data_IF_313054400088
#
_entry.id   IF_313054400088
#
_cell.length_a   1.000
_cell.length_b   1.000
_cell.length_c   1.000
_cell.angle_alpha   90.00
_cell.angle_beta   90.00
_cell.angle_gamma   90.00
#
_symmetry.space_group_name_H-M   'P 1'
#
loop_
_entity.id
_entity.type
_entity.pdbx_description
1 polymer ?
#
# COMPACT_ATOMS: atom_id res chain seq x y z
N UNK A 1 -31.57 -15.73 -56.97
CA UNK A 1 -32.84 -14.69 -56.23
C UNK A 1 -32.08 -14.30 -55.68
N UNK A 2 -32.05 -13.01 -55.52
CA UNK A 2 -31.00 -12.14 -54.82
C UNK A 2 -31.98 -11.53 -53.70
N UNK A 3 -32.24 -12.48 -53.04
CA UNK A 3 -32.71 -12.20 -51.54
C UNK A 3 -32.78 -12.99 -50.85
N UNK A 4 -31.71 -13.78 -50.21
CA UNK A 4 -30.96 -14.90 -49.29
C UNK A 4 -30.97 -14.15 -47.92
N UNK A 5 -31.70 -13.86 -46.90
CA UNK A 5 -31.85 -13.47 -46.25
C UNK A 5 -30.89 -13.28 -44.57
N UNK A 6 -29.25 -14.22 -45.13
CA UNK A 6 -28.47 -14.32 -44.77
C UNK A 6 -27.41 -13.60 -44.34
N UNK A 7 -27.35 -12.45 -44.89
CA UNK A 7 -26.50 -11.44 -44.79
C UNK A 7 -26.60 -10.44 -43.52
N UNK A 8 -27.83 -10.63 -42.92
CA UNK A 8 -27.79 -9.71 -41.81
C UNK A 8 -27.29 -10.56 -40.42
N UNK A 9 -26.52 -11.89 -40.37
CA UNK A 9 -26.34 -12.46 -39.54
C UNK A 9 -24.42 -13.03 -40.21
N UNK A 10 -23.67 -12.41 -40.77
CA UNK A 10 -22.51 -13.10 -40.96
C UNK A 10 -21.69 -11.97 -39.89
N UNK A 11 -21.20 -12.35 -39.07
CA UNK A 11 -19.87 -11.98 -38.08
C UNK A 11 -18.52 -12.84 -38.16
N UNK A 12 -17.92 -12.13 -39.15
CA UNK A 12 -16.48 -12.74 -39.92
C UNK A 12 -15.74 -12.83 -38.96
N UNK A 13 -15.54 -11.88 -38.19
CA UNK A 13 -14.24 -12.24 -37.23
C UNK A 13 -14.30 -13.00 -36.09
N UNK A 14 -15.72 -12.95 -35.48
CA UNK A 14 -16.21 -13.91 -33.82
C UNK A 14 -16.04 -13.03 -32.88
N UNK A 15 -16.76 -11.90 -32.73
CA UNK A 15 -16.64 -10.83 -31.65
C UNK A 15 -18.03 -10.94 -31.13
N UNK A 16 -19.10 -11.41 -31.71
CA UNK A 16 -20.08 -11.33 -31.92
C UNK A 16 -21.08 -10.19 -32.73
N UNK A 17 -20.60 -9.33 -32.93
CA UNK A 17 -21.16 -8.26 -33.76
C UNK A 17 -21.03 -8.57 -35.16
N UNK A 18 -22.37 -8.24 -35.75
CA UNK A 18 -22.32 -8.65 -37.52
C UNK A 18 -21.63 -7.67 -38.27
N UNK A 19 -21.35 -8.18 -39.63
CA UNK A 19 -20.59 -7.63 -40.15
C UNK A 19 -21.46 -5.79 -40.71
N UNK A 20 -22.69 -6.27 -40.47
CA UNK A 20 -23.69 -4.64 -40.70
C UNK A 20 -23.86 -3.73 -39.79
N UNK A 21 -23.86 -4.52 -38.19
CA UNK A 21 -23.52 -3.61 -36.57
C UNK A 21 -22.23 -2.94 -36.98
N UNK A 22 -21.32 -3.78 -37.43
CA UNK A 22 -20.24 -3.19 -37.08
C UNK A 22 -19.54 -1.84 -38.59
N UNK A 23 -20.44 -1.97 -39.30
CA UNK A 23 -20.15 -0.86 -40.70
C UNK A 23 -20.84 -0.03 -40.02
N UNK A 24 -22.41 0.29 -38.98
CA UNK A 24 -22.76 0.73 -38.48
C UNK A 24 -22.50 1.47 -37.02
N UNK A 25 -21.56 0.73 -36.61
CA UNK A 25 -20.81 1.18 -35.10
C UNK A 25 -19.47 2.22 -35.57
N UNK A 26 -19.01 1.87 -37.02
CA UNK A 26 -17.53 1.84 -38.00
C UNK A 26 -16.25 1.32 -37.21
N UNK A 27 -16.37 -0.24 -36.60
CA UNK A 27 -15.73 -1.15 -36.32
C UNK A 27 -15.15 -2.04 -37.48
N UNK A 28 -14.44 -2.53 -37.77
CA UNK A 28 -13.70 -3.35 -38.92
C UNK A 28 -14.45 -4.84 -38.42
N UNK A 29 -15.04 -5.50 -39.61
CA UNK A 29 -15.61 -6.71 -39.23
C UNK A 29 -14.77 -7.71 -39.95
N UNK A 30 -13.22 -7.54 -39.87
CA UNK A 30 -12.05 -8.43 -39.74
C UNK A 30 -11.24 -8.50 -38.70
N UNK A 31 -11.62 -7.46 -37.67
CA UNK A 31 -10.68 -7.11 -36.15
C UNK A 31 -11.79 -7.28 -34.93
N UNK A 32 -11.40 -8.25 -34.41
CA UNK A 32 -12.42 -8.35 -33.12
C UNK A 32 -12.29 -7.40 -32.50
N UNK A 33 -11.27 -6.13 -32.48
CA UNK A 33 -10.91 -5.80 -31.03
C UNK A 33 -10.02 -4.00 -31.72
N UNK A 34 -11.35 -3.05 -32.41
CA UNK A 34 -10.94 -2.54 -33.70
C UNK A 34 -9.95 -1.43 -32.96
N UNK A 35 -9.87 -1.07 -31.64
CA UNK A 35 -8.79 0.25 -31.33
C UNK A 35 -8.13 -0.69 -30.44
N UNK A 36 -7.65 -1.84 -29.66
CA UNK A 36 -6.91 -2.58 -29.81
C UNK A 36 -6.29 -2.32 -28.10
N UNK A 37 -7.67 -2.26 -27.64
CA UNK A 37 -7.52 -1.94 -26.17
C UNK A 37 -7.75 -3.33 -25.04
N UNK A 38 -7.76 -4.39 -25.73
CA UNK A 38 -8.06 -5.68 -25.11
C UNK A 38 -9.43 -6.32 -25.09
N UNK A 39 -10.39 -5.54 -25.13
CA UNK A 39 -11.63 -5.85 -25.13
C UNK A 39 -12.31 -6.03 -26.64
N UNK A 40 -13.29 -6.93 -26.57
CA UNK A 40 -13.69 -6.88 -28.26
C UNK A 40 -14.88 -6.33 -28.63
N UNK A 41 -14.87 -5.68 -30.11
CA UNK A 41 -16.17 -4.85 -30.31
C UNK A 41 -17.48 -5.13 -29.23
N UNK A 42 -17.63 -6.27 -29.58
CA UNK A 42 -19.16 -7.05 -29.08
C UNK A 42 -19.13 -6.87 -27.90
N UNK A 43 -17.84 -7.32 -27.13
CA UNK A 43 -18.28 -7.54 -25.36
C UNK A 43 -18.36 -5.72 -25.07
N UNK A 44 -17.87 -4.61 -25.80
CA UNK A 44 -17.88 -3.28 -25.39
C UNK A 44 -19.49 -2.95 -25.73
N UNK A 45 -19.83 -3.42 -26.76
CA UNK A 45 -21.00 -2.50 -27.18
C UNK A 45 -22.41 -3.22 -26.54
N UNK A 46 -22.15 -4.74 -26.03
CA UNK A 46 -23.17 -5.10 -25.07
C UNK A 46 -23.05 -5.45 -23.68
N UNK A 47 -22.15 -5.60 -23.11
CA UNK A 47 -21.49 -6.28 -21.59
C UNK A 47 -21.23 -4.72 -21.20
N UNK A 48 -20.17 -3.61 -21.73
CA UNK A 48 -19.46 -3.05 -20.55
C UNK A 48 -20.11 -1.55 -21.07
N UNK A 49 -20.99 -1.46 -22.40
CA UNK A 49 -21.54 0.08 -22.69
C UNK A 49 -20.19 1.29 -22.89
N UNK A 50 -19.08 0.60 -23.62
CA UNK A 50 -17.78 1.54 -24.04
C UNK A 50 -17.93 1.78 -25.33
N UNK A 51 -16.43 2.63 -25.95
CA UNK A 51 -16.61 2.99 -27.36
C UNK A 51 -15.93 2.08 -28.35
N UNK A 52 -16.03 1.12 -28.68
CA UNK A 52 -15.27 0.07 -29.41
C UNK A 52 -14.45 1.06 -30.51
N UNK A 53 -14.18 2.10 -30.45
CA UNK A 53 -13.67 2.78 -31.25
C UNK A 53 -12.31 3.99 -30.51
N UNK A 54 -12.49 3.97 -29.10
CA UNK A 54 -11.59 4.25 -28.36
C UNK A 54 -11.36 4.21 -27.22
N UNK A 55 -10.32 3.75 -27.13
CA UNK A 55 -9.33 2.92 -26.37
C UNK A 55 -9.25 2.78 -24.72
N UNK A 56 -10.06 4.35 -24.50
CA UNK A 56 -10.08 4.58 -23.05
C UNK A 56 -11.10 5.64 -22.97
N UNK A 57 -13.01 4.99 -23.13
CA UNK A 57 -13.66 5.45 -22.74
C UNK A 57 -13.80 6.85 -22.30
N UNK A 58 -13.46 6.84 -20.83
CA UNK A 58 -13.86 8.03 -19.97
C UNK A 58 -12.44 9.11 -19.49
N UNK A 59 -11.59 8.45 -20.78
CA UNK A 59 -10.62 9.65 -20.39
C UNK A 59 -9.38 9.91 -19.43
N UNK A 60 -9.37 8.89 -18.20
CA UNK A 60 -9.23 8.82 -17.04
C UNK A 60 -7.25 8.90 -16.87
N UNK A 61 -7.07 8.24 -18.36
CA UNK A 61 -5.31 7.49 -18.64
C UNK A 61 -5.21 5.94 -18.61
N UNK A 62 -6.44 5.21 -18.09
CA UNK A 62 -6.34 3.68 -18.16
C UNK A 62 -7.26 3.33 -19.40
N UNK A 63 -7.08 2.21 -20.43
CA UNK A 63 -7.44 1.76 -20.96
C UNK A 63 -8.52 0.84 -20.88
N UNK A 64 -9.85 0.44 -21.58
CA UNK A 64 -11.00 0.18 -20.91
C UNK A 64 -10.62 -1.24 -20.64
N UNK A 65 -9.72 -2.11 -21.37
CA UNK A 65 -9.24 -3.61 -21.30
C UNK A 65 -8.08 -3.65 -20.23
N UNK A 66 -7.69 -2.84 -19.69
CA UNK A 66 -6.94 -2.67 -18.71
C UNK A 66 -7.52 -2.46 -16.84
N UNK A 67 -8.54 -1.56 -17.45
CA UNK A 67 -9.63 -1.50 -16.22
C UNK A 67 -10.39 -2.46 -16.01
N UNK A 68 -10.87 -3.07 -16.73
CA UNK A 68 -11.52 -4.29 -16.38
C UNK A 68 -10.90 -5.48 -15.96
N UNK A 69 -9.07 -5.59 -16.57
CA UNK A 69 -8.62 -6.56 -16.32
C UNK A 69 -7.76 -7.28 -15.20
N UNK A 70 -7.12 -5.25 -14.92
CA UNK A 70 -6.31 -5.80 -14.09
C UNK A 70 -6.93 -4.73 -12.75
N UNK A 71 -7.19 -3.56 -12.80
CA UNK A 71 -7.39 -2.38 -11.87
C UNK A 71 -9.03 -2.93 -11.44
N UNK A 72 -9.98 -3.59 -11.77
CA UNK A 72 -11.42 -3.66 -11.70
C UNK A 72 -12.26 -2.57 -11.35
N UNK A 73 -11.72 -1.50 -12.56
CA UNK A 73 -12.49 -0.36 -12.25
C UNK A 73 -13.74 -0.43 -13.36
N UNK A 74 -14.31 1.03 -13.25
CA UNK A 74 -15.85 1.15 -14.37
C UNK A 74 -15.24 1.92 -15.59
N UNK A 75 -14.78 1.12 -16.67
CA UNK A 75 -14.41 2.07 -17.76
C UNK A 75 -15.05 3.20 -18.23
N UNK A 76 -15.84 3.69 -18.13
CA UNK A 76 -17.01 4.45 -18.10
C UNK A 76 -17.68 5.96 -16.49
N UNK A 77 -16.54 5.79 -15.64
CA UNK A 77 -16.80 6.12 -14.74
C UNK A 77 -14.78 6.71 -14.40
N UNK A 78 -14.49 7.99 -14.59
CA UNK A 78 -12.89 8.02 -14.58
C UNK A 78 -12.46 8.41 -13.42
N UNK A 79 -13.18 8.07 -12.06
CA UNK A 79 -13.32 8.08 -10.74
C UNK A 79 -14.13 6.79 -10.29
N UNK A 80 -13.63 5.48 -10.06
CA UNK A 80 -14.73 4.91 -9.60
C UNK A 80 -15.02 4.56 -7.85
N UNK A 81 -14.25 4.89 -7.46
CA UNK A 81 -14.68 5.36 -5.52
C UNK A 81 -15.30 6.46 -5.52
N UNK A 82 -14.97 7.86 -5.95
CA UNK A 82 -15.89 9.16 -5.61
C UNK A 82 -14.64 9.61 -5.35
N UNK A 83 -13.71 9.66 -4.54
CA UNK A 83 -12.56 10.47 -3.69
C UNK A 83 -12.06 11.75 -4.37
N UNK A 84 -12.34 12.27 -5.78
CA UNK A 84 -11.59 13.10 -6.31
C UNK A 84 -10.40 12.92 -7.01
N UNK A 85 -9.78 12.07 -7.21
CA UNK A 85 -8.81 10.87 -8.18
C UNK A 85 -9.57 10.58 -9.30
N UNK A 86 -8.73 10.60 -10.96
CA UNK A 86 -9.09 9.61 -11.42
C UNK A 86 -8.07 7.97 -11.20
N UNK A 87 -8.68 7.07 -11.30
CA UNK A 87 -8.54 5.93 -11.26
C UNK A 87 -7.07 5.54 -11.86
N UNK A 88 -6.75 5.89 -13.35
CA UNK A 88 -5.63 5.97 -13.87
C UNK A 88 -4.68 7.06 -13.24
N UNK A 89 -4.49 8.47 -12.23
CA UNK A 89 -3.97 9.41 -11.74
C UNK A 89 -3.77 8.10 -10.40
N UNK A 90 -4.37 7.45 -9.59
CA UNK A 90 -4.48 6.62 -8.34
C UNK A 90 -3.13 5.30 -8.84
N UNK A 91 -3.07 5.04 -10.11
CA UNK A 91 -2.46 3.93 -10.49
C UNK A 91 -1.29 3.99 -10.80
N UNK A 92 -0.89 5.12 -11.46
CA UNK A 92 0.07 5.82 -12.70
C UNK A 92 1.06 6.64 -11.73
N UNK A 93 0.06 7.24 -10.73
CA UNK A 93 1.14 8.81 -9.97
C UNK A 93 1.40 8.23 -8.45
N UNK A 94 0.04 7.81 -7.54
CA UNK A 94 -0.31 7.78 -6.30
C UNK A 94 0.14 6.57 -5.60
N UNK A 95 -0.35 5.61 -6.29
CA UNK A 95 -0.20 3.66 -6.29
C UNK A 95 -1.15 3.33 -4.80
N UNK A 96 -2.22 4.71 -4.83
CA UNK A 96 -3.75 4.00 -4.25
C UNK A 96 -4.17 3.12 -5.33
N UNK A 97 -5.46 1.79 -4.62
CA UNK A 97 -6.40 1.47 -5.14
C UNK A 97 -7.37 2.47 -5.58
N UNK A 98 -8.10 2.61 -6.77
CA UNK A 98 -8.86 3.01 -7.45
C UNK A 98 -10.30 2.43 -7.06
N UNK A 99 -10.68 1.57 -6.13
CA UNK A 99 -11.65 1.39 -5.53
C UNK A 99 -11.90 1.29 -4.48
N UNK A 100 -11.18 2.01 -3.47
CA UNK A 100 -10.78 2.29 -1.76
C UNK A 100 -10.71 3.46 -1.75
N UNK A 101 -11.85 4.29 -1.30
CA UNK A 101 -11.85 5.93 -1.14
C UNK A 101 -10.36 6.09 -0.05
N UNK A 102 -9.66 5.44 0.35
CA UNK A 102 -9.16 4.87 1.89
C UNK A 102 -8.37 4.17 1.78
N UNK A 103 -7.43 3.93 1.47
CA UNK A 103 -6.38 3.23 0.62
C UNK A 103 -5.49 2.45 1.94
N UNK A 104 -5.21 3.50 3.24
CA UNK A 104 -4.31 3.15 4.04
C UNK A 104 -5.50 2.67 5.30
N UNK A 105 -6.65 3.44 5.39
CA UNK A 105 -7.78 3.40 6.05
C UNK A 105 -7.14 3.89 7.60
N UNK A 106 -6.77 5.44 7.17
CA UNK A 106 -6.57 6.23 8.39
C UNK A 106 -7.75 6.86 8.76
N UNK A 107 -9.09 7.50 8.43
CA UNK A 107 -10.30 7.39 7.71
C UNK A 107 -10.23 8.83 7.28
N UNK A 108 -8.81 9.73 6.29
CA UNK A 108 -8.86 10.36 5.22
C UNK A 108 -9.33 9.46 4.16
N UNK A 109 -9.90 10.02 2.92
CA UNK A 109 -9.54 9.88 1.46
C UNK A 109 -8.45 10.24 0.90
N UNK A 110 -8.18 9.29 -0.38
CA UNK A 110 -6.42 9.36 -0.80
C UNK A 110 -6.77 11.16 -1.52
N UNK A 111 -7.61 11.52 -2.01
CA UNK A 111 -7.86 12.67 -2.49
C UNK A 111 -7.76 13.86 -1.69
N UNK A 112 -9.13 13.76 -0.47
CA UNK A 112 -8.45 14.44 0.05
C UNK A 112 -6.78 14.76 1.37
N UNK A 113 -6.28 13.79 0.97
CA UNK A 113 -5.27 13.56 1.52
C UNK A 113 -3.83 14.48 1.06
N UNK A 114 -4.11 14.32 -0.69
CA UNK A 114 -3.22 14.78 -1.37
C UNK A 114 -3.72 16.12 -1.72
N UNK A 115 -5.02 17.04 -2.19
CA UNK A 115 -5.25 18.02 -2.61
C UNK A 115 -5.48 18.77 -1.36
N UNK A 116 -5.44 18.26 -0.27
CA UNK A 116 -5.90 19.10 0.91
C UNK A 116 -4.75 18.94 2.27
N UNK A 117 -4.50 17.97 2.54
CA UNK A 117 -3.90 17.59 3.93
C UNK A 117 -2.63 17.57 3.63
N UNK A 118 -2.09 17.48 2.54
CA UNK A 118 -0.47 16.92 1.84
C UNK A 118 0.34 16.21 2.61
N UNK A 119 -0.36 14.78 3.11
CA UNK A 119 -0.48 13.71 4.18
C UNK A 119 0.07 12.62 2.68
N UNK A 120 0.72 11.51 2.86
CA UNK A 120 0.72 10.02 2.37
C UNK A 120 -0.49 9.05 2.28
N UNK A 121 -1.13 8.69 0.76
CA UNK A 121 -2.51 8.06 1.16
C UNK A 121 -1.99 6.85 1.37
N UNK A 122 -0.68 6.26 1.44
CA UNK A 122 0.10 5.14 1.47
C UNK A 122 -0.12 4.94 3.22
N UNK A 123 0.29 5.74 4.01
CA UNK A 123 0.55 5.92 5.42
C UNK A 123 0.02 6.57 6.10
N UNK A 124 -0.65 5.78 7.40
CA UNK A 124 -1.82 6.16 8.06
C UNK A 124 -1.17 7.54 9.18
N UNK A 125 0.16 7.46 8.86
CA UNK A 125 0.96 8.21 9.65
C UNK A 125 1.25 9.09 9.74
N UNK A 126 1.40 9.98 8.32
CA UNK A 126 2.43 11.04 7.61
C UNK A 126 3.73 11.11 8.61
N UNK A 127 4.04 11.85 9.67
CA UNK A 127 4.78 12.36 10.32
C UNK A 127 5.58 10.87 11.57
N UNK A 128 5.05 10.04 11.44
CA UNK A 128 5.29 9.00 12.34
C UNK A 128 5.22 9.35 14.01
N UNK A 129 4.61 10.43 14.26
CA UNK A 129 4.56 10.62 15.79
C UNK A 129 3.74 9.52 17.10
N UNK A 130 3.20 8.65 16.15
CA UNK A 130 2.10 7.52 16.64
C UNK A 130 0.37 7.84 16.64
N UNK A 131 0.35 8.95 15.93
CA UNK A 131 -1.30 9.23 15.97
C UNK A 131 -1.46 9.67 14.21
N UNK A 132 -2.75 9.06 13.68
CA UNK A 132 -2.73 8.70 12.58
C UNK A 132 -3.84 9.85 12.21
N UNK A 133 -3.35 10.33 10.66
CA UNK A 133 -3.61 11.58 9.77
C UNK A 133 -4.99 11.96 10.43
N UNK A 134 -6.23 10.82 9.79
CA UNK A 134 -7.47 11.21 10.08
C UNK A 134 -7.72 11.21 11.17
N UNK A 135 -7.00 10.80 12.61
CA UNK A 135 -7.45 11.09 13.56
C UNK A 135 -6.86 12.91 14.10
N UNK A 136 -5.62 12.85 13.51
CA UNK A 136 -5.13 14.72 13.89
C UNK A 136 -6.53 15.51 13.18
N UNK A 137 -6.89 15.59 11.83
CA UNK A 137 -7.42 16.38 11.23
C UNK A 137 -8.97 16.39 11.98
N UNK A 138 -9.76 15.00 12.03
CA UNK A 138 -11.00 14.89 12.80
C UNK A 138 -11.13 15.13 14.14
N UNK A 139 -10.47 14.35 15.18
CA UNK A 139 -10.46 14.80 16.70
C UNK A 139 -9.02 15.70 17.09
N UNK A 140 -8.39 15.86 17.62
CA UNK A 140 -7.40 16.75 17.79
C UNK A 140 -7.32 18.08 17.32
N UNK A 141 -7.11 17.99 15.65
CA UNK A 141 -6.87 19.19 15.13
C UNK A 141 -5.21 19.49 14.80
N UNK A 142 -4.48 18.90 14.88
CA UNK A 142 -2.97 18.73 14.93
C UNK A 142 -3.05 18.93 13.41
N UNK A 143 -1.59 19.32 12.83
CA UNK A 143 -1.14 19.13 11.51
C UNK A 143 0.01 17.95 11.31
N UNK A 144 -1.09 17.47 10.52
CA UNK A 144 -0.72 15.58 10.53
C UNK A 144 0.58 15.40 9.07
N UNK A 145 1.26 16.49 9.21
CA UNK A 145 2.38 16.49 8.56
C UNK A 145 3.88 16.94 9.24
N UNK A 146 3.39 17.29 10.98
CA UNK A 146 4.22 17.50 11.58
C UNK A 146 4.06 17.08 12.78
N UNK A 147 5.05 16.48 13.40
CA UNK A 147 4.99 15.54 14.89
C UNK A 147 4.61 16.24 15.73
N UNK A 148 5.33 17.67 16.10
CA UNK A 148 4.80 18.59 17.00
C UNK A 148 3.92 19.94 16.54
N UNK A 149 2.99 19.86 16.14
CA UNK A 149 2.32 20.48 15.89
C UNK A 149 2.23 22.10 16.75
N UNK A 150 2.31 22.12 17.79
CA UNK A 150 2.42 23.41 18.14
C UNK A 150 3.42 23.91 19.13
N UNK A 151 4.70 23.09 18.44
CA UNK A 151 5.96 23.62 19.01
C UNK A 151 6.78 23.92 20.32
N UNK A 152 5.98 22.95 20.96
CA UNK A 152 6.28 22.47 22.20
C UNK A 152 7.31 21.97 22.96
N UNK A 153 8.05 20.92 21.61
CA UNK A 153 8.88 19.99 22.18
C UNK A 153 8.30 18.61 22.54
N UNK A 154 7.37 18.27 22.39
CA UNK A 154 6.51 16.88 22.42
C UNK A 154 6.00 16.27 22.12
N UNK A 155 5.80 15.72 21.01
CA UNK A 155 5.05 15.27 19.63
C UNK A 155 3.68 14.90 20.17
N UNK A 156 2.85 15.10 18.99
CA UNK A 156 1.00 15.46 19.44
C UNK A 156 0.93 13.61 19.84
N UNK A 157 1.19 12.46 19.35
CA UNK A 157 0.86 11.69 19.36
C UNK A 157 1.54 11.12 21.25
N UNK A 158 2.02 11.21 21.28
CA UNK A 158 2.80 11.69 22.81
C UNK A 158 1.48 12.16 24.16
N UNK A 159 1.74 13.34 23.51
CA UNK A 159 0.49 14.30 24.35
C UNK A 159 -0.75 13.50 24.29
N UNK A 160 -1.49 13.01 23.66
CA UNK A 160 -2.78 12.25 23.27
C UNK A 160 -2.77 11.00 23.84
N UNK A 161 -2.10 10.00 23.47
CA UNK A 161 -1.81 8.98 23.75
C UNK A 161 -1.12 8.74 25.16
N UNK A 162 -0.13 9.12 25.94
CA UNK A 162 0.87 8.69 26.92
C UNK A 162 0.58 9.73 28.07
N UNK A 163 0.65 11.23 27.81
CA UNK A 163 0.96 12.10 28.49
C UNK A 163 -0.73 12.50 28.86
N UNK A 164 -1.88 12.34 28.06
CA UNK A 164 -3.26 12.97 27.69
C UNK A 164 -3.00 14.88 28.34
N UNK A 165 -2.15 15.25 27.30
CA UNK A 165 -2.31 16.87 27.42
C UNK A 165 -2.95 17.56 26.45
N UNK A 166 -2.99 18.96 25.56
CA UNK A 166 -3.67 18.99 24.69
C UNK A 166 -2.35 19.71 23.96
N UNK A 167 -2.52 18.50 22.43
CA UNK A 167 -1.65 19.07 21.49
C UNK A 167 -1.56 20.40 20.78
N UNK A 168 -1.88 21.12 21.17
CA UNK A 168 -2.26 22.77 20.28
C UNK A 168 -1.88 23.79 21.72
N UNK A 169 -1.28 23.34 22.68
CA UNK A 169 -1.12 24.32 23.69
C UNK A 169 0.60 24.09 24.56
N UNK A 170 1.46 24.86 24.26
CA UNK A 170 2.97 24.20 24.56
C UNK A 170 3.30 24.73 25.67
N UNK A 171 2.32 25.15 26.52
CA UNK A 171 2.00 25.22 27.91
C UNK A 171 1.60 23.68 28.53
N UNK A 172 1.10 22.89 28.35
CA UNK A 172 1.07 22.14 29.30
C UNK A 172 2.17 20.60 29.23
N UNK A 173 2.54 20.85 28.57
CA UNK A 173 3.58 19.61 28.63
C UNK A 173 4.24 19.00 28.96
N UNK A 174 4.63 18.06 28.94
CA UNK A 174 5.32 17.51 30.22
C UNK A 174 6.90 17.92 29.79
N UNK A 175 8.39 17.69 31.04
CA UNK A 175 9.27 17.49 30.47
C UNK A 175 9.75 16.35 29.76
N UNK A 176 10.38 16.13 29.00
CA UNK A 176 11.01 15.28 27.95
C UNK A 176 12.53 15.54 27.95
N UNK A 177 13.43 15.12 28.57
CA UNK A 177 14.83 15.57 28.86
C UNK A 177 15.99 15.06 27.68
N UNK A 178 15.50 14.22 27.15
CA UNK A 178 16.82 13.57 26.05
C UNK A 178 16.11 13.68 24.37
N UNK A 179 14.71 13.88 25.06
CA UNK A 179 13.87 14.58 23.23
C UNK A 179 13.74 13.27 22.36
N UNK A 180 13.60 12.38 22.71
CA UNK A 180 12.99 10.91 21.77
C UNK A 180 11.30 11.11 21.68
N UNK A 181 10.76 11.84 22.48
CA UNK A 181 9.32 12.21 22.59
C UNK A 181 8.50 11.02 23.47
N UNK A 182 8.99 10.62 24.57
CA UNK A 182 8.45 10.51 25.69
C UNK A 182 8.85 11.42 26.72
N UNK A 183 8.03 11.83 27.68
CA UNK A 183 8.01 12.34 28.94
C UNK A 183 8.87 11.80 30.27
N UNK A 184 9.47 12.54 30.81
CA UNK A 184 10.26 11.70 31.97
C UNK A 184 9.28 10.74 32.67
N UNK A 185 8.01 11.10 32.74
CA UNK A 185 7.15 10.34 33.52
C UNK A 185 6.88 9.49 32.94
N UNK A 186 6.59 9.22 31.32
CA UNK A 186 6.44 8.52 30.63
C UNK A 186 7.25 7.07 30.80
N UNK A 187 8.56 7.65 30.56
CA UNK A 187 9.48 6.63 30.66
C UNK A 187 9.99 6.17 31.97
N UNK A 188 9.51 6.71 33.02
CA UNK A 188 9.58 6.21 34.58
C UNK A 188 8.49 5.21 34.55
N UNK A 189 8.01 5.35 33.89
CA UNK A 189 6.82 4.18 34.03
C UNK A 189 6.67 3.28 32.79
N UNK A 190 7.60 3.03 32.25
CA UNK A 190 7.86 2.45 30.92
C UNK A 190 9.31 1.33 31.57
N UNK A 191 10.19 2.04 32.21
CA UNK A 191 11.20 1.61 32.27
C UNK A 191 12.48 2.23 32.44
N UNK A 192 12.13 2.88 30.78
CA UNK A 192 13.12 3.41 30.03
C UNK A 192 13.94 4.40 31.24
N UNK A 193 15.31 5.00 30.34
CA UNK A 193 16.07 6.27 31.01
C UNK A 193 15.62 7.80 30.59
N UNK A 194 15.20 8.35 31.14
CA UNK A 194 15.08 9.95 31.10
C UNK A 194 16.56 10.95 30.54
N UNK A 195 17.03 10.21 30.22
CA UNK A 195 18.46 11.03 29.87
C UNK A 195 19.41 10.30 29.19
N UNK A 196 18.88 9.11 28.51
CA UNK A 196 19.43 8.16 27.22
C UNK A 196 18.07 7.62 26.66
N UNK A 197 17.95 8.54 25.07
CA UNK A 197 16.94 8.37 24.85
C UNK A 197 16.85 6.88 23.53
N UNK A 198 17.49 6.06 24.17
CA UNK A 198 17.57 4.51 23.64
C UNK A 198 18.38 3.82 24.42
N UNK A 199 17.30 3.19 25.25
CA UNK A 199 17.33 2.68 26.28
C UNK A 199 17.88 1.16 26.70
N UNK A 200 17.86 0.30 25.10
CA UNK A 200 18.40 -0.89 24.84
C UNK A 200 19.92 -0.77 24.20
N UNK A 201 19.82 0.14 22.90
CA UNK A 201 20.84 0.31 22.24
C UNK A 201 20.50 -0.70 20.84
N UNK A 202 19.41 -0.36 20.40
CA UNK A 202 19.73 -1.47 19.17
C UNK A 202 19.23 -0.41 18.05
N UNK A 203 19.43 1.05 18.39
CA UNK A 203 19.41 2.00 17.25
C UNK A 203 18.20 2.68 17.33
N UNK A 204 16.42 2.06 17.39
CA UNK A 204 15.51 2.88 17.88
C UNK A 204 15.92 3.69 19.01
N UNK A 205 14.80 4.90 18.85
CA UNK A 205 14.77 5.64 20.33
C UNK A 205 13.66 4.97 20.88
N UNK A 206 13.68 5.67 22.45
CA UNK A 206 12.14 4.69 23.59
C UNK A 206 11.09 5.42 22.63
N UNK A 207 11.20 6.14 22.32
CA UNK A 207 9.99 7.20 21.72
C UNK A 207 9.38 6.13 20.22
N UNK A 208 10.19 6.27 19.63
CA UNK A 208 9.66 5.18 18.39
C UNK A 208 9.62 4.36 18.35
N UNK A 209 10.09 3.28 19.27
CA UNK A 209 9.68 1.96 19.55
C UNK A 209 7.86 1.81 20.02
N UNK A 210 7.95 3.15 20.73
CA UNK A 210 6.34 2.81 21.60
C UNK A 210 5.59 3.68 20.67
N UNK A 211 6.15 4.88 20.15
CA UNK A 211 4.66 5.24 19.33
C UNK A 211 4.59 4.63 17.65
N UNK A 212 5.76 4.47 17.20
CA UNK A 212 5.81 4.65 15.77
C UNK A 212 5.35 2.37 15.47
N UNK A 213 6.52 1.83 16.30
CA UNK A 213 7.23 0.18 16.16
C UNK A 213 6.13 -0.78 16.97
N UNK A 214 5.61 -0.24 18.07
CA UNK A 214 4.92 -1.12 19.25
C UNK A 214 5.77 -2.24 19.66
N UNK A 215 7.36 -1.81 20.05
CA UNK A 215 8.10 -2.64 20.04
C UNK A 215 8.53 -2.16 21.98
N UNK A 216 9.04 -2.75 22.80
CA UNK A 216 9.49 -2.34 23.85
C UNK A 216 10.74 -1.66 24.12
N UNK A 217 11.11 -0.92 24.23
CA UNK A 217 12.21 -0.13 24.15
C UNK A 217 13.09 -0.59 25.36
N UNK A 218 13.04 -1.94 26.57
CA UNK A 218 13.73 -2.41 26.91
C UNK A 218 14.48 -3.47 26.61
N UNK A 219 13.67 -4.21 25.11
CA UNK A 219 14.33 -5.48 24.69
C UNK A 219 14.60 -5.26 22.82
N UNK A 220 15.94 -5.30 22.66
CA UNK A 220 16.51 -5.41 21.43
C UNK A 220 16.07 -6.39 20.24
N UNK A 221 14.90 -7.37 20.96
CA UNK A 221 14.37 -8.40 19.57
C UNK A 221 13.32 -8.78 20.61
N UNK A 222 12.66 -7.84 19.72
CA UNK A 222 11.13 -7.85 20.42
C UNK A 222 9.95 -9.31 20.14
N UNK A 223 10.51 -9.75 19.30
CA UNK A 223 9.45 -11.01 18.54
C UNK A 223 10.92 -12.18 18.94
N UNK A 224 11.98 -11.81 18.80
CA UNK A 224 13.04 -12.84 18.99
C UNK A 224 13.51 -14.24 18.30
N UNK A 225 13.77 -13.13 17.25
CA UNK A 225 13.90 -14.45 15.43
C UNK A 225 15.54 -13.94 15.93
N UNK A 226 16.32 -13.25 16.04
CA UNK A 226 17.51 -13.02 16.21
C UNK A 226 18.24 -11.68 15.38
N UNK A 227 17.18 -10.70 14.93
CA UNK A 227 17.74 -9.48 14.53
C UNK A 227 17.30 -8.66 15.60
N UNK A 228 17.80 -7.51 15.63
CA UNK A 228 17.36 -6.23 16.64
C UNK A 228 16.32 -5.66 16.15
N UNK A 229 15.74 -4.80 17.28
CA UNK A 229 14.33 -4.31 16.31
C UNK A 229 14.76 -2.80 15.15
N UNK A 230 15.87 -2.57 15.36
CA UNK A 230 16.58 -1.45 14.91
C UNK A 230 17.53 -2.24 13.73
N UNK A 231 18.10 -3.22 13.57
CA UNK A 231 18.32 -3.58 12.05
C UNK A 231 17.33 -4.01 11.68
N UNK A 232 16.07 -4.43 11.66
CA UNK A 232 14.87 -4.88 11.29
C UNK A 232 14.41 -4.10 10.30
N UNK A 233 13.92 -2.78 11.40
CA UNK A 233 13.69 -1.58 10.69
C UNK A 233 14.15 -0.60 9.96
N UNK A 234 16.12 -0.44 10.26
CA UNK A 234 16.80 0.21 9.73
C UNK A 234 17.37 -0.33 9.06
N UNK A 235 17.57 -1.39 8.70
CA UNK A 235 18.33 -2.29 7.40
C UNK A 235 17.22 -3.08 6.51
N UNK A 236 16.49 -4.08 7.48
CA UNK A 236 16.00 -4.59 6.36
C UNK A 236 14.66 -4.55 5.63
N UNK A 237 14.10 -3.79 6.53
CA UNK A 237 12.39 -3.19 6.29
C UNK A 237 11.62 -4.29 6.96
N UNK A 238 12.05 -4.96 7.52
CA UNK A 238 10.92 -6.45 8.23
C UNK A 238 10.22 -5.99 9.55
N UNK A 239 8.96 -6.61 9.34
CA UNK A 239 8.47 -6.04 10.65
C UNK A 239 8.72 -6.71 12.46
N UNK A 240 9.97 -6.10 13.30
CA UNK A 240 10.66 -6.39 14.62
C UNK A 240 9.74 -6.80 15.34
N UNK A 241 7.84 -7.22 15.20
CA UNK A 241 7.35 -7.83 16.11
C UNK A 241 6.77 -9.18 15.22
N UNK A 242 6.91 -9.25 13.51
CA UNK A 242 6.93 -10.83 13.60
C UNK A 242 7.84 -11.37 12.63
N UNK A 243 7.72 -12.56 13.52
CA UNK A 243 8.98 -13.91 13.04
C UNK A 243 9.59 -13.94 11.39
N UNK A 244 8.07 -13.78 10.71
CA UNK A 244 8.30 -14.33 9.31
C UNK A 244 8.23 -13.25 8.55
N UNK A 245 8.67 -11.99 8.28
CA UNK A 245 7.44 -11.03 7.62
C UNK A 245 6.89 -11.57 6.60
N UNK A 246 7.20 -12.49 5.07
CA UNK A 246 7.19 -12.60 4.43
C UNK A 246 6.45 -14.18 4.40
N UNK A 247 6.45 -14.44 5.33
CA UNK A 247 5.49 -15.99 5.54
C UNK A 247 5.66 -17.36 4.70
N UNK A 248 6.85 -17.39 5.25
CA UNK A 248 7.87 -18.16 3.49
C UNK A 248 7.98 -19.83 4.34
N UNK A 249 7.97 -19.60 5.40
CA UNK A 249 8.65 -21.10 6.84
C UNK A 249 9.89 -20.68 7.22
N UNK A 250 10.07 -19.68 7.17
CA UNK A 250 11.74 -19.20 7.64
C UNK A 250 11.52 -17.93 8.73
N UNK A 251 12.60 -17.41 9.52
CA UNK A 251 12.45 -16.39 10.26
C UNK A 251 13.62 -15.58 9.36
N UNK A 252 12.98 -14.19 9.70
CA UNK A 252 13.94 -13.19 8.85
C UNK A 252 15.30 -13.18 9.59
N UNK A 253 16.05 -13.67 10.87
CA UNK A 253 17.18 -13.73 11.11
C UNK A 253 17.65 -14.71 10.15
N UNK A 254 16.89 -16.01 10.56
CA UNK A 254 17.68 -17.20 9.77
C UNK A 254 18.06 -17.02 8.54
N UNK A 255 17.13 -16.01 7.93
CA UNK A 255 17.46 -15.45 6.03
C UNK A 255 18.35 -14.88 5.88
N UNK A 256 18.76 -13.78 6.67
CA UNK A 256 19.78 -13.00 6.69
C UNK A 256 21.02 -13.66 7.34
N UNK A 257 21.09 -14.17 8.18
CA UNK A 257 22.25 -14.72 8.88
C UNK A 257 22.90 -16.00 8.38
N UNK A 258 21.82 -16.97 7.97
CA UNK A 258 21.99 -18.48 7.55
C UNK A 258 22.16 -18.37 6.31
N UNK A 259 20.98 -18.26 6.07
CA UNK A 259 20.46 -18.83 4.35
C UNK A 259 20.96 -17.89 3.04
N UNK A 260 21.02 -16.30 3.59
CA UNK A 260 21.09 -15.25 2.97
C UNK A 260 20.22 -14.98 1.33
N UNK A 261 18.77 -15.55 1.94
CA UNK A 261 17.52 -14.91 1.38
C UNK A 261 17.26 -13.16 1.53
N UNK A 262 16.44 -13.04 0.67
CA UNK A 262 15.24 -11.59 1.31
C UNK A 262 14.31 -11.71 2.11
N UNK A 263 14.70 -11.02 3.21
CA UNK A 263 13.29 -11.52 4.43
C UNK A 263 12.07 -10.89 3.83
N UNK A 264 11.98 -10.55 2.76
CA UNK A 264 10.90 -9.82 2.49
C UNK A 264 9.83 -10.12 0.59
N UNK A 265 10.87 -11.55 0.53
CA UNK A 265 10.36 -12.02 -0.62
C UNK A 265 10.07 -13.30 -0.47
N UNK A 266 9.07 -13.95 -0.22
CA UNK A 266 8.84 -15.35 0.06
C UNK A 266 9.58 -16.88 -1.13
N UNK A 267 10.39 -16.09 -2.43
CA UNK A 267 10.49 -16.93 -2.70
C UNK A 267 11.90 -16.11 -3.54
N UNK A 268 12.87 -16.01 -2.95
CA UNK A 268 14.00 -15.48 -3.74
C UNK A 268 14.90 -15.26 -4.83
N UNK A 269 14.75 -16.47 -5.37
CA UNK A 269 15.50 -16.83 -6.25
C UNK A 269 14.57 -17.13 -7.65
N UNK A 270 13.00 -17.11 -7.39
CA UNK A 270 11.91 -16.79 -8.28
C UNK A 270 11.92 -18.05 -8.65
N UNK A 271 12.36 -19.39 -8.31
CA UNK A 271 12.15 -20.61 -9.23
C UNK A 271 10.67 -21.52 -8.84
N UNK A 272 9.74 -20.85 -8.18
CA UNK A 272 8.04 -21.33 -7.84
C UNK A 272 8.14 -21.77 -6.30
N UNK A 273 9.13 -21.89 -5.59
CA UNK A 273 9.20 -23.06 -4.48
C UNK A 273 9.19 -22.03 -3.24
N UNK A 274 9.32 -21.74 -2.01
CA UNK A 274 9.22 -20.46 -1.03
C UNK A 274 10.14 -21.57 -0.52
N UNK A 275 11.69 -20.50 0.07
CA UNK A 275 13.07 -20.37 0.36
C UNK A 275 12.80 -21.29 1.50
N UNK A 276 12.33 -20.88 2.44
CA UNK A 276 11.42 -22.47 3.93
C UNK A 276 11.53 -23.37 3.35
N UNK A 277 10.46 -23.54 2.67
CA UNK A 277 10.16 -25.40 1.77
C UNK A 277 11.02 -25.97 1.31
N UNK A 278 12.02 -25.08 0.37
CA UNK A 278 13.09 -25.75 0.19
C UNK A 278 14.71 -25.80 1.28
N UNK A 279 14.95 -25.16 1.54
CA UNK A 279 15.45 -25.70 3.48
C UNK A 279 14.77 -26.77 4.02
N UNK A 280 13.72 -26.93 4.04
CA UNK A 280 13.30 -28.30 4.65
C UNK A 280 13.51 -29.44 4.20
N UNK A 281 13.10 -29.40 2.37
CA UNK A 281 13.87 -30.50 1.92
C UNK A 281 15.04 -30.73 1.62
N UNK A 282 15.98 -29.43 2.21
CA UNK A 282 17.34 -29.64 1.84
C UNK A 282 17.76 -29.43 0.51
N UNK A 283 17.16 -28.29 -0.52
CA UNK A 283 17.60 -27.88 -1.15
C UNK A 283 18.31 -26.55 -1.02
N UNK A 284 18.80 -25.43 -2.15
CA UNK A 284 19.14 -24.50 -1.98
C UNK A 284 18.40 -23.22 -2.93
N UNK A 285 18.00 -22.31 -1.50
CA UNK A 285 17.04 -21.54 -1.40
C UNK A 285 17.33 -20.65 -2.43
N UNK A 286 18.44 -20.60 -3.80
CA UNK A 286 18.99 -19.12 -3.98
C UNK A 286 19.41 -20.10 -5.23
N UNK A 287 18.89 -21.18 -5.51
CA UNK A 287 19.19 -21.67 -7.04
C UNK A 287 17.69 -22.34 -7.53
N UNK A 288 17.00 -21.91 -8.92
CA UNK A 288 15.99 -21.71 -9.12
C UNK A 288 15.30 -22.84 -9.77
N UNK A 289 16.85 -23.84 -10.19
CA UNK A 289 16.92 -24.93 -11.20
C UNK A 289 16.61 -26.59 -10.37
N UNK A 290 16.70 -26.50 -9.00
CA UNK A 290 16.25 -27.23 -8.32
C UNK A 290 14.92 -27.40 -7.71
N UNK A 291 14.16 -26.72 -7.22
CA UNK A 291 13.00 -26.17 -7.07
C UNK A 291 11.95 -27.57 -7.55
N UNK A 292 12.16 -28.10 -8.68
CA UNK A 292 11.08 -28.68 -9.73
C UNK A 292 12.43 -30.06 -10.21
N UNK A 293 11.33 -30.62 -9.16
CA UNK A 293 11.40 -32.48 -9.33
C UNK A 293 10.61 -33.44 -10.22
#
# INVERSE_FOLDING_TARGET
DPLDGSDDEIDTDGDGLSDQEEATLGTDPLDRDTDGDGLTDGDEVRERDTDPLDPDTDNDGLRDGEEVFDTHTDPSDPDTDGDLLTDGEEVDLFGTDPRDEDTDGDGLNDGEEILVQYTDPLDRDTDHDGLDDGREVNDTRTDPTLSDSDGGGVPDGAEVLIDRTDPNDPSDDRQDTDGDGLSDVAEGVLGTNPNNPDSDGDGLTDGEEVLVHDTDPGDRDSDNDGLDDGEEVLTYGTDPNDRDTDNDELNDGEEVDIWYTDPLDPDTDGGGEQDGREVDRGRDPLDPTDDRN
#
